data_IF_103190139924
#
_entry.id   IF_103190139924
#
_cell.length_a   1.000
_cell.length_b   1.000
_cell.length_c   1.000
_cell.angle_alpha   90.00
_cell.angle_beta   90.00
_cell.angle_gamma   90.00
#
_symmetry.space_group_name_H-M   'P 1'
#
loop_
_entity.id
_entity.type
_entity.pdbx_description
1 polymer ?
#
# COMPACT_ATOMS: atom_id res chain seq x y z
N UNK A 1 -10.17 10.61 9.29
CA UNK A 1 -9.63 11.78 10.03
C UNK A 1 -9.46 11.00 11.37
N UNK A 2 -8.32 11.71 12.36
CA UNK A 2 -8.39 11.05 13.42
C UNK A 2 -8.67 12.26 14.17
N UNK A 3 -9.54 12.24 15.24
CA UNK A 3 -10.16 13.28 15.78
C UNK A 3 -9.02 13.99 16.97
N UNK A 4 -7.82 13.51 17.69
CA UNK A 4 -6.84 13.80 18.14
C UNK A 4 -6.25 14.62 17.41
N UNK A 5 -5.85 14.65 16.30
CA UNK A 5 -4.92 15.66 15.65
C UNK A 5 -5.54 16.29 14.16
N UNK A 6 -6.36 16.30 14.16
CA UNK A 6 -7.43 16.11 12.88
C UNK A 6 -7.00 15.60 11.22
N UNK A 7 -5.28 14.52 11.30
CA UNK A 7 -4.78 14.33 10.12
C UNK A 7 -5.43 12.98 9.81
N UNK A 8 -5.40 12.88 8.49
CA UNK A 8 -5.25 13.66 7.53
C UNK A 8 -6.08 14.67 7.09
N UNK A 9 -5.77 16.28 6.59
CA UNK A 9 -6.79 16.96 6.83
C UNK A 9 -7.47 17.15 5.54
N UNK A 10 -7.67 15.95 4.72
CA UNK A 10 -9.08 15.43 3.39
C UNK A 10 -9.34 14.22 4.03
N UNK A 11 -10.00 13.43 3.61
CA UNK A 11 -10.43 12.45 3.21
C UNK A 11 -9.40 11.41 2.29
N UNK A 12 -8.42 10.70 2.74
CA UNK A 12 -7.48 9.62 2.49
C UNK A 12 -6.85 8.92 3.47
N UNK A 13 -5.50 8.17 3.09
CA UNK A 13 -4.99 7.75 3.93
C UNK A 13 -3.83 8.11 5.22
N UNK A 14 -3.95 7.76 6.26
CA UNK A 14 -3.28 8.40 7.31
C UNK A 14 -1.51 8.13 7.02
N UNK A 15 -1.75 7.30 5.85
CA UNK A 15 -0.08 7.78 5.50
C UNK A 15 0.45 9.06 4.47
N UNK A 16 -0.68 9.89 4.35
CA UNK A 16 -0.88 11.10 3.28
C UNK A 16 -0.90 12.22 4.93
N UNK A 17 -0.56 11.95 5.57
CA UNK A 17 -0.78 13.40 6.67
C UNK A 17 0.48 14.18 6.56
N UNK A 18 0.19 15.24 6.42
CA UNK A 18 1.33 16.37 5.92
C UNK A 18 1.16 16.75 4.20
N UNK A 19 0.26 15.91 3.44
CA UNK A 19 0.05 16.38 2.29
C UNK A 19 -0.75 17.93 1.97
N UNK A 20 -0.10 18.52 1.94
CA UNK A 20 -0.85 20.34 2.47
C UNK A 20 -0.82 20.52 0.40
N UNK A 21 -0.76 20.16 -0.52
CA UNK A 21 -0.80 20.52 -1.52
C UNK A 21 -1.78 18.92 -2.32
N UNK A 22 -1.86 18.74 -3.75
CA UNK A 22 -2.33 18.17 -4.69
C UNK A 22 -1.42 16.90 -4.85
N UNK A 23 -0.20 17.71 -5.24
CA UNK A 23 1.21 16.86 -5.48
C UNK A 23 1.79 16.32 -4.70
N UNK A 24 1.73 16.93 -3.28
CA UNK A 24 2.13 16.26 -1.99
C UNK A 24 1.32 14.88 -1.89
N UNK A 25 0.16 14.96 -2.16
CA UNK A 25 -0.60 13.61 -2.29
C UNK A 25 -0.28 12.62 -3.06
N UNK A 26 -0.24 13.15 -4.20
CA UNK A 26 -0.30 12.10 -5.42
C UNK A 26 1.47 11.61 -5.38
N UNK A 27 2.46 12.37 -4.51
CA UNK A 27 3.27 11.86 -4.45
C UNK A 27 3.23 11.04 -3.00
N UNK A 28 2.84 11.03 -2.14
CA UNK A 28 2.63 10.37 -0.92
C UNK A 28 2.08 8.87 -1.36
N UNK A 29 1.00 8.77 -2.21
CA UNK A 29 0.01 7.74 -3.22
C UNK A 29 1.43 6.82 -3.63
N UNK A 30 2.37 7.41 -4.44
CA UNK A 30 3.37 6.67 -5.35
C UNK A 30 4.67 6.11 -4.37
N UNK A 31 4.73 6.95 -3.40
CA UNK A 31 5.79 6.30 -2.42
C UNK A 31 4.76 5.32 -1.27
N UNK A 32 3.93 5.27 -1.48
CA UNK A 32 3.16 4.20 -0.40
C UNK A 32 3.22 3.08 -1.48
N UNK A 33 3.05 3.05 -2.75
CA UNK A 33 2.95 1.92 -3.63
C UNK A 33 4.50 1.54 -3.86
N UNK A 34 5.49 2.22 -3.82
CA UNK A 34 6.88 1.84 -3.64
C UNK A 34 7.01 0.97 -2.45
N UNK A 35 6.38 1.28 -1.57
CA UNK A 35 6.76 0.76 -0.07
C UNK A 35 6.32 -0.32 -0.17
N UNK A 36 5.04 -0.48 -0.63
CA UNK A 36 4.55 -2.41 -0.31
C UNK A 36 4.92 -2.84 -1.41
N UNK A 37 5.23 -1.95 -2.48
CA UNK A 37 6.26 -3.54 -3.69
C UNK A 37 7.52 -3.64 -3.29
N UNK A 38 8.27 -2.91 -2.00
CA UNK A 38 9.39 -3.80 -1.46
C UNK A 38 9.18 -4.99 -0.86
N UNK A 39 7.46 -4.37 0.21
CA UNK A 39 7.11 -5.26 0.75
C UNK A 39 6.94 -6.97 0.61
N UNK A 40 6.69 -6.55 -0.74
CA UNK A 40 6.00 -7.61 -1.55
C UNK A 40 6.35 -8.23 -2.53
N UNK A 41 8.21 -7.93 -2.97
CA UNK A 41 8.62 -9.01 -3.89
C UNK A 41 8.88 -10.11 -3.14
N UNK A 42 8.98 -10.67 -1.59
CA UNK A 42 9.41 -11.97 -0.87
C UNK A 42 8.23 -13.00 -1.21
N UNK A 43 6.78 -12.74 -1.18
CA UNK A 43 5.91 -13.25 -1.43
C UNK A 43 5.61 -13.33 -2.82
N UNK A 44 6.13 -12.73 -3.97
CA UNK A 44 6.07 -12.85 -5.54
C UNK A 44 4.70 -12.09 -5.73
N UNK A 45 5.16 -11.38 -5.17
CA UNK A 45 3.73 -10.39 -5.63
C UNK A 45 4.11 -8.78 -5.36
N UNK A 46 3.32 -8.01 -6.35
CA UNK A 46 3.71 -6.67 -6.85
C UNK A 46 2.41 -5.44 -6.40
N UNK A 47 2.81 -4.29 -5.98
CA UNK A 47 2.21 -3.32 -5.63
C UNK A 47 2.65 -2.22 -6.58
N UNK A 48 1.88 -1.66 -6.94
CA UNK A 48 1.62 -0.20 -8.39
C UNK A 48 0.68 0.84 -7.63
N UNK A 49 0.88 1.83 -7.77
CA UNK A 49 -0.41 3.18 -8.40
C UNK A 49 -0.19 3.47 -9.53
N UNK A 50 -1.21 3.16 -10.62
CA UNK A 50 -1.04 3.84 -12.15
C UNK A 50 -1.64 5.33 -11.92
N UNK A 51 -1.63 5.94 -11.20
CA UNK A 51 -2.28 7.35 -11.28
C UNK A 51 -3.38 7.56 -11.66
N UNK A 52 -3.91 6.78 -12.66
CA UNK A 52 -4.99 6.91 -13.37
C UNK A 52 -6.33 6.34 -12.53
N UNK A 53 -6.53 5.01 -12.58
CA UNK A 53 -7.28 4.42 -11.58
C UNK A 53 -6.78 4.07 -9.85
N UNK A 54 -8.21 4.85 -9.28
CA UNK A 54 -7.60 4.88 -7.50
C UNK A 54 -7.60 3.71 -7.07
N UNK A 55 -6.72 3.70 -6.46
CA UNK A 55 -6.27 2.24 -5.51
C UNK A 55 -4.72 1.91 -5.76
N UNK A 56 -4.73 0.83 -5.18
CA UNK A 56 -2.86 0.02 -4.93
C UNK A 56 -3.48 -1.08 -6.31
N UNK A 57 -2.90 -1.24 -6.99
CA UNK A 57 -2.64 -2.64 -8.24
C UNK A 57 -1.73 -3.56 -7.10
N UNK A 58 -2.60 -4.80 -7.04
CA UNK A 58 -1.52 -5.62 -6.62
C UNK A 58 -1.62 -6.79 -7.70
N UNK A 59 -0.11 -7.52 -7.86
CA UNK A 59 -0.17 -8.45 -9.32
C UNK A 59 0.44 -9.70 -8.55
N UNK A 60 0.13 -10.99 -9.42
CA UNK A 60 1.27 -11.75 -9.03
C UNK A 60 2.00 -11.77 -10.44
N UNK A 61 2.80 -13.13 -10.35
CA UNK A 61 3.68 -13.09 -11.68
C UNK A 61 3.24 -13.82 -12.68
N UNK A 62 1.89 -14.31 -12.25
CA UNK A 62 1.16 -15.36 -13.17
C UNK A 62 0.10 -14.37 -13.94
N UNK A 63 0.03 -12.92 -13.55
CA UNK A 63 -0.80 -12.64 -14.11
C UNK A 63 -2.42 -12.00 -13.68
N UNK A 64 -2.47 -12.31 -12.34
CA UNK A 64 -3.65 -12.52 -11.78
C UNK A 64 -3.53 -10.61 -11.20
N UNK A 65 -4.18 -10.09 -10.99
CA UNK A 65 -4.38 -8.90 -10.33
C UNK A 65 -5.65 -8.46 -9.98
N UNK A 66 -5.59 -7.37 -9.18
CA UNK A 66 -6.50 -7.13 -7.69
C UNK A 66 -6.42 -5.46 -7.80
N UNK A 67 -7.62 -4.54 -7.74
CA UNK A 67 -7.69 -3.13 -7.63
C UNK A 67 -8.10 -3.17 -5.48
N UNK A 68 -7.06 -2.48 -4.53
CA UNK A 68 -7.79 -2.44 -3.87
C UNK A 68 -7.38 -0.72 -3.08
N UNK A 69 -8.00 -0.61 -1.60
CA UNK A 69 -8.69 0.62 -1.46
C UNK A 69 -8.05 1.39 -0.59
N UNK A 70 -7.46 -0.10 0.11
CA UNK A 70 -6.92 1.17 1.51
C UNK A 70 -5.55 -0.34 2.05
N UNK A 71 -5.04 -0.01 2.72
CA UNK A 71 -4.17 -0.61 3.51
C UNK A 71 -4.88 -1.93 4.34
N UNK A 72 -5.61 -2.03 4.61
CA UNK A 72 -6.34 -3.39 5.33
C UNK A 72 -6.76 -4.35 4.09
N UNK A 73 -7.52 -3.54 3.23
CA UNK A 73 -8.03 -4.54 1.96
C UNK A 73 -6.33 -5.18 1.51
N UNK A 74 -5.24 -4.19 1.50
CA UNK A 74 -3.99 -5.21 1.07
C UNK A 74 -3.55 -6.40 1.41
N UNK A 75 -3.73 -6.49 2.85
CA UNK A 75 -3.37 -7.62 3.32
C UNK A 75 -4.13 -8.66 3.56
N UNK A 76 -5.28 -8.37 3.48
CA UNK A 76 -6.22 -9.64 2.96
C UNK A 76 -6.27 -9.59 1.29
N UNK A 77 -5.88 -8.97 0.53
CA UNK A 77 -5.80 -9.56 -0.60
C UNK A 77 -4.38 -10.35 -0.71
N UNK A 78 -3.54 -9.93 -0.54
CA UNK A 78 -2.25 -10.50 -0.16
C UNK A 78 -1.95 -11.62 0.43
N UNK A 79 -2.66 -12.13 1.51
CA UNK A 79 -2.80 -13.18 1.65
C UNK A 79 -3.87 -14.52 0.85
N UNK A 80 -4.72 -13.94 0.13
CA UNK A 80 -5.70 -14.69 -0.68
C UNK A 80 -4.64 -15.07 -2.05
N UNK A 81 -4.02 -14.09 -2.76
CA UNK A 81 -3.04 -14.02 -3.52
C UNK A 81 -1.69 -15.39 -3.05
N UNK A 82 -1.62 -14.78 -2.37
CA UNK A 82 -0.14 -15.72 -2.03
C UNK A 82 -0.50 -16.96 -1.13
N UNK A 83 -1.41 -17.51 -1.08
CA UNK A 83 -1.92 -18.52 -0.40
C UNK A 83 -2.03 -18.77 1.00
N UNK A 84 -1.70 -17.45 1.70
CA UNK A 84 -0.68 -18.49 2.99
C UNK A 84 -0.51 -17.31 3.70
N UNK A 85 -0.51 -16.94 5.41
CA UNK A 85 -0.66 -15.73 5.98
C UNK A 85 0.61 -14.92 6.02
N UNK A 86 0.03 -13.53 5.80
CA UNK A 86 1.18 -12.75 5.40
C UNK A 86 1.20 -11.65 7.19
N UNK A 87 2.53 -12.12 7.43
CA UNK A 87 2.79 -10.69 8.74
C UNK A 87 2.96 -9.35 8.13
N UNK A 88 2.32 -8.17 8.59
CA UNK A 88 2.85 -7.19 7.91
C UNK A 88 4.35 -6.47 8.51
N UNK A 89 4.40 -7.35 9.88
CA UNK A 89 5.66 -6.80 10.60
C UNK A 89 7.06 -7.85 10.31
N UNK A 90 7.10 -8.74 9.28
CA UNK A 90 7.82 -10.09 9.03
C UNK A 90 9.25 -9.08 8.83
N UNK A 91 10.16 -9.55 9.45
CA UNK A 91 11.68 -9.61 9.67
C UNK A 91 12.38 -9.19 8.50
N UNK A 92 11.57 -10.20 7.39
CA UNK A 92 12.29 -10.43 6.12
C UNK A 92 12.40 -9.09 5.28
N UNK A 93 11.94 -8.02 5.67
CA UNK A 93 11.89 -7.15 4.85
C UNK A 93 11.63 -5.08 5.80
N UNK A 94 11.70 -5.77 7.01
CA UNK A 94 11.78 -4.58 7.73
C UNK A 94 13.57 -4.10 8.32
N UNK A 95 14.32 -4.83 7.93
CA UNK A 95 15.92 -4.84 8.08
C UNK A 95 16.78 -5.04 9.31
N UNK A 96 16.36 -6.30 9.44
CA UNK A 96 17.60 -6.28 11.18
C UNK A 96 18.83 -7.23 10.94
N UNK A 97 19.52 -7.08 9.99
CA UNK A 97 20.71 -7.84 9.48
C UNK A 97 21.76 -6.74 9.41
#
# INVERSE_FOLDING_TARGET
MCNACGNPAAPGHWTEAGAASAGDRLRARFHRAALLQSVLRPYGLTAHDGGVVPGIQIGTLTGAQAIVHNLEEVWAEVERLAGQAVDPLDPRYLGDD
#
